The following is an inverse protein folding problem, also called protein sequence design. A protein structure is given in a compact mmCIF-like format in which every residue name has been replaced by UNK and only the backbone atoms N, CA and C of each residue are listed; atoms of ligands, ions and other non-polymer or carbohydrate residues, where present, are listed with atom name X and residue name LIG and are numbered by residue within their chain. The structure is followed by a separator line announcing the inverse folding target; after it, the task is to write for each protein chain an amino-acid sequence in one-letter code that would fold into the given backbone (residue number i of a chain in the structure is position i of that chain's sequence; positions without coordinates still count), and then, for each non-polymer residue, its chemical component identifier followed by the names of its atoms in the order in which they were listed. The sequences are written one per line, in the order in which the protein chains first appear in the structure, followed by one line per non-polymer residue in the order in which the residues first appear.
data_IF_416384882847
#
_entry.id   IF_416384882847
#
_cell.length_a   1.000
_cell.length_b   1.000
_cell.length_c   1.000
_cell.angle_alpha   90.00
_cell.angle_beta   90.00
_cell.angle_gamma   90.00
#
_symmetry.space_group_name_H-M   'P 1'
#
loop_
_entity.id
_entity.type
_entity.pdbx_description
1 polymer ?
#
# COMPACT_ATOMS: atom_id res chain seq x y z
N UNK A 1 13.82 6.10 5.73
CA UNK A 1 13.62 4.78 4.94
C UNK A 1 11.99 4.78 5.45
N UNK A 2 11.53 4.87 4.23
CA UNK A 2 9.86 4.18 4.04
C UNK A 2 9.45 3.06 4.70
N UNK A 3 8.98 2.06 5.74
CA UNK A 3 8.14 1.29 6.01
C UNK A 3 7.08 0.89 5.58
N UNK A 4 6.82 -0.36 4.84
CA UNK A 4 5.80 -0.94 4.51
C UNK A 4 4.80 -1.79 5.60
N UNK A 5 5.56 -2.42 6.33
CA UNK A 5 4.79 -3.11 7.68
C UNK A 5 4.54 -2.25 8.87
N UNK A 6 5.02 -1.33 8.45
CA UNK A 6 4.93 -0.25 10.21
C UNK A 6 3.33 0.00 9.89
N UNK A 7 2.74 -0.01 11.78
CA UNK A 7 1.50 -0.48 12.15
C UNK A 7 0.53 0.72 11.53
N UNK A 8 1.56 2.21 11.86
CA UNK A 8 0.56 3.54 10.93
C UNK A 8 0.18 3.34 9.58
N UNK A 9 0.54 2.18 9.01
CA UNK A 9 -0.06 2.07 7.37
C UNK A 9 -1.37 1.23 6.93
N UNK A 10 -2.13 1.13 6.67
CA UNK A 10 -3.01 0.03 6.74
C UNK A 10 -3.79 -0.02 5.28
N UNK A 11 -4.81 -0.87 5.01
CA UNK A 11 -5.11 -1.11 3.97
C UNK A 11 -6.40 -0.52 4.55
N UNK A 12 -7.23 0.60 3.43
CA UNK A 12 -9.00 1.28 3.95
C UNK A 12 -9.49 0.42 4.13
N UNK A 13 -10.11 -0.90 4.30
CA UNK A 13 -11.13 -1.60 4.59
C UNK A 13 -10.32 -1.79 5.84
N UNK A 14 -9.42 -2.29 6.06
CA UNK A 14 -8.67 -2.92 7.75
C UNK A 14 -9.36 -1.18 8.43
N UNK A 15 -8.55 -0.03 7.64
CA UNK A 15 -8.68 0.87 8.75
C UNK A 15 -10.35 1.24 9.26
N UNK A 16 -11.01 1.10 8.06
CA UNK A 16 -12.75 1.40 8.47
C UNK A 16 -12.76 0.50 9.76
N UNK A 17 -12.49 -0.95 9.45
CA UNK A 17 -12.70 -1.99 10.47
C UNK A 17 -12.18 -1.06 12.06
N UNK A 18 -11.18 -1.11 12.02
CA UNK A 18 -10.27 -0.58 13.18
C UNK A 18 -11.59 0.58 13.72
N UNK A 19 -11.96 1.82 12.97
CA UNK A 19 -12.75 2.75 13.38
C UNK A 19 -14.13 2.40 13.66
N UNK A 20 -14.53 1.16 13.60
CA UNK A 20 -16.06 0.57 13.43
C UNK A 20 -16.86 1.72 12.41
N UNK A 21 -16.31 1.75 11.57
CA UNK A 21 -17.09 2.44 10.39
C UNK A 21 -17.04 1.43 9.01
N UNK A 22 -18.36 1.68 8.03
CA UNK A 22 -18.37 0.89 6.88
C UNK A 22 -17.34 0.68 6.35
N UNK A 23 -17.25 -0.74 5.75
CA UNK A 23 -16.15 -1.31 4.60
C UNK A 23 -15.79 -0.08 3.45
N UNK A 24 -16.64 0.33 3.20
CA UNK A 24 -16.34 2.03 2.12
C UNK A 24 -16.64 3.42 2.49
N UNK A 25 -16.60 3.34 3.91
CA UNK A 25 -16.34 4.50 4.09
C UNK A 25 -15.20 5.82 4.10
N UNK A 26 -14.15 5.28 3.55
CA UNK A 26 -12.85 6.40 2.92
C UNK A 26 -13.31 6.25 1.70
N UNK A 27 -13.92 5.57 0.54
CA UNK A 27 -14.54 5.45 -0.67
C UNK A 27 -15.51 6.77 -0.95
N UNK A 28 -16.21 6.11 -0.06
CA UNK A 28 -17.90 7.16 0.28
C UNK A 28 -17.27 8.39 0.47
N UNK A 29 -16.28 8.48 1.34
CA UNK A 29 -16.41 10.40 2.12
C UNK A 29 -15.38 10.93 0.87
N UNK A 30 -14.37 10.10 0.47
CA UNK A 30 -13.79 10.82 -0.90
C UNK A 30 -14.15 11.32 -2.00
N UNK A 31 -15.46 10.59 -2.27
CA UNK A 31 -16.08 10.61 -3.21
C UNK A 31 -16.95 12.20 -3.24
N UNK A 32 -17.28 12.19 -2.00
CA UNK A 32 -18.23 13.54 -1.26
C UNK A 32 -17.70 14.64 -1.11
N UNK A 33 -15.96 14.43 -0.49
CA UNK A 33 -15.07 15.38 -0.23
C UNK A 33 -13.69 14.94 -0.50
N UNK A 34 -13.52 15.26 -1.55
CA UNK A 34 -12.06 14.56 -2.08
C UNK A 34 -10.55 15.35 -1.01
N UNK A 35 -10.80 16.26 -0.21
CA UNK A 35 -9.48 16.79 0.30
C UNK A 35 -9.94 17.11 1.49
N UNK A 36 -10.58 16.06 2.38
CA UNK A 36 -11.27 16.01 3.45
C UNK A 36 -9.54 15.08 4.32
N UNK A 37 -9.29 14.34 3.62
CA UNK A 37 -8.12 13.79 4.13
C UNK A 37 -6.85 14.83 4.05
N UNK A 38 -5.82 15.07 5.59
CA UNK A 38 -4.15 15.35 5.17
C UNK A 38 -3.60 15.34 3.94
N UNK A 39 -2.86 16.15 2.83
CA UNK A 39 -1.90 15.88 1.73
C UNK A 39 -1.27 14.69 2.40
N UNK A 40 -1.01 13.64 1.59
CA UNK A 40 0.19 12.27 1.94
C UNK A 40 -0.51 11.49 2.53
N UNK A 41 -1.52 11.61 3.53
CA UNK A 41 -2.28 10.59 4.46
C UNK A 41 -2.85 9.98 3.70
N UNK A 42 -3.15 9.28 1.97
CA UNK A 42 -4.20 8.85 1.99
C UNK A 42 -3.48 8.62 0.61
N UNK A 43 -3.27 7.39 -0.11
CA UNK A 43 -3.13 7.18 -1.48
C UNK A 43 -3.69 5.74 -2.13
N UNK A 44 -4.20 6.15 -3.53
CA UNK A 44 -5.04 4.59 -3.93
C UNK A 44 -3.51 4.02 -5.01
N UNK A 45 -3.56 2.78 -4.81
CA UNK A 45 -2.54 1.77 -4.84
C UNK A 45 -3.66 0.60 -5.88
N UNK A 46 -3.32 0.39 -7.16
CA UNK A 46 -4.47 -0.16 -7.68
C UNK A 46 -5.68 -0.18 -7.77
N UNK A 47 -6.64 -1.37 -6.65
CA UNK A 47 -7.92 -1.00 -6.58
C UNK A 47 -8.47 -1.01 -5.07
N UNK A 48 -7.07 -0.62 -3.89
CA UNK A 48 -7.23 -0.66 -2.75
C UNK A 48 -6.86 1.08 -2.33
N UNK A 49 -7.17 1.16 -1.38
CA UNK A 49 -6.70 2.54 -0.52
C UNK A 49 -5.49 2.25 0.57
N UNK A 50 -4.60 2.77 0.80
CA UNK A 50 -3.55 3.02 1.88
C UNK A 50 -4.01 4.06 2.63
N UNK A 51 -3.40 4.08 3.66
CA UNK A 51 -4.23 5.32 4.51
C UNK A 51 -3.40 5.25 5.74
N UNK A 52 -3.19 6.40 6.87
CA UNK A 52 -2.41 6.30 7.17
C UNK A 52 -2.92 6.39 8.84
N UNK A 53 -2.71 6.10 9.91
CA UNK A 53 -3.09 6.44 11.19
C UNK A 53 -4.05 8.00 11.37
N UNK A 54 -2.46 8.22 11.13
CA UNK A 54 -2.69 10.23 11.11
C UNK A 54 -4.11 10.82 10.48
N UNK A 55 -3.65 10.04 8.74
CA UNK A 55 -5.09 10.64 7.95
C UNK A 55 -6.58 10.10 8.68
N UNK A 56 -6.65 8.80 9.28
CA UNK A 56 -7.82 8.35 9.89
C UNK A 56 -8.29 9.26 10.71
N UNK A 57 -7.22 9.82 11.82
CA UNK A 57 -7.71 10.68 12.83
C UNK A 57 -8.30 11.68 12.72
N UNK A 58 -7.42 12.19 11.99
CA UNK A 58 -7.52 13.72 11.38
C UNK A 58 -9.06 13.76 10.66
N UNK A 59 -9.54 12.23 9.97
CA UNK A 59 -10.94 12.50 9.32
C UNK A 59 -12.29 12.01 10.38
N UNK A 60 -11.73 11.34 11.10
CA UNK A 60 -12.70 10.64 12.40
C UNK A 60 -12.80 12.00 13.45
N UNK A 61 -11.68 12.51 14.39
CA UNK A 61 -11.53 12.59 15.00
C UNK A 61 -10.75 11.74 16.54
N UNK A 62 -10.76 10.30 16.56
CA UNK A 62 -10.23 9.51 16.99
C UNK A 62 -9.16 8.79 16.94
N UNK A 63 -7.97 8.70 17.37
CA UNK A 63 -6.86 7.68 17.59
C UNK A 63 -6.91 6.74 17.72
N UNK A 64 -7.65 6.13 18.21
CA UNK A 64 -7.81 4.39 18.65
C UNK A 64 -5.80 4.52 19.56
N UNK A 65 -6.32 4.87 20.33
CA UNK A 65 -4.67 4.70 21.42
C UNK A 65 -4.80 3.57 22.05
N UNK A 66 -5.87 2.86 22.50
CA UNK A 66 -5.93 1.78 23.06
C UNK A 66 -5.76 0.40 21.79
N UNK A 67 -5.99 0.74 20.69
CA UNK A 67 -5.72 -0.71 19.59
C UNK A 67 -4.37 -0.26 19.12
N UNK A 68 -3.40 0.71 19.11
CA UNK A 68 -2.55 0.99 19.11
C UNK A 68 -1.29 0.96 20.02
N UNK A 69 -1.70 0.29 21.21
CA UNK A 69 -1.14 -0.12 22.50
C UNK A 69 -0.58 1.78 22.82
N UNK A 70 -1.38 2.72 22.68
CA UNK A 70 -0.61 4.00 22.80
C UNK A 70 0.54 4.51 22.08
N UNK A 71 0.52 3.83 21.06
CA UNK A 71 2.34 4.14 20.37
C UNK A 71 1.55 5.69 19.86
N UNK A 72 2.54 6.87 19.55
CA UNK A 72 2.65 7.98 19.03
C UNK A 72 2.27 7.68 18.05
N UNK A 73 0.75 8.80 17.38
CA UNK A 73 0.40 9.16 15.78
C UNK A 73 1.97 9.90 15.03
N UNK A 74 2.40 9.19 13.89
CA UNK A 74 3.41 9.64 13.25
C UNK A 74 2.85 10.25 11.61
N UNK A 75 3.38 11.15 11.37
CA UNK A 75 3.35 12.01 10.21
C UNK A 75 4.06 11.01 8.90
N UNK A 76 3.16 10.35 8.17
CA UNK A 76 3.91 9.34 6.91
C UNK A 76 3.73 10.05 5.80
N UNK A 77 4.38 10.50 4.58
CA UNK A 77 4.15 10.50 3.53
C UNK A 77 3.84 9.37 2.54
N UNK A 78 2.43 9.10 2.40
CA UNK A 78 2.21 7.76 1.24
C UNK A 78 2.86 8.53 -0.37
N UNK A 79 2.77 10.34 -0.69
CA UNK A 79 3.20 9.91 -2.07
C UNK A 79 4.69 9.73 -2.29
N UNK A 80 5.61 10.37 -1.08
CA UNK A 80 7.16 10.04 -1.47
C UNK A 80 7.32 8.39 -2.05
N UNK A 81 6.86 7.27 -1.41
CA UNK A 81 7.36 6.15 -1.92
C UNK A 81 6.95 5.81 -2.80
N UNK A 82 7.38 5.02 -3.80
CA UNK A 82 6.82 4.28 -5.06
C UNK A 82 5.90 3.08 -4.25
N UNK A 83 4.86 2.90 -4.40
CA UNK A 83 4.01 1.88 -4.49
C UNK A 83 3.40 1.09 -5.68
N UNK A 84 3.84 0.02 -5.12
CA UNK A 84 2.80 -0.71 -7.24
C UNK A 84 2.04 -1.91 -6.20
N UNK A 85 0.73 -1.58 -7.00
CA UNK A 85 -0.08 -2.48 -7.10
C UNK A 85 0.77 -4.16 -7.62
N UNK A 86 0.34 -5.63 -7.50
CA UNK A 86 0.85 -6.23 -7.68
C UNK A 86 0.75 -6.46 -9.39
N UNK A 87 -0.62 -6.00 -10.27
CA UNK A 87 -1.24 -5.40 -11.63
C UNK A 87 -0.23 -4.46 -11.82
N UNK A 88 0.23 -3.39 -11.26
CA UNK A 88 1.32 -2.77 -11.94
C UNK A 88 2.82 -3.27 -12.08
N UNK A 89 3.05 -3.83 -10.91
CA UNK A 89 4.44 -4.09 -10.72
C UNK A 89 4.37 -5.68 -12.11
N UNK A 90 3.62 -6.44 -12.25
CA UNK A 90 3.72 -7.31 -13.43
C UNK A 90 3.68 -6.73 -14.36
N UNK A 91 2.99 -5.83 -14.87
CA UNK A 91 2.62 -5.01 -15.65
C UNK A 91 4.49 -4.32 -16.21
N UNK A 92 5.17 -3.73 -15.47
CA UNK A 92 6.24 -3.62 -16.05
C UNK A 92 7.47 -4.21 -16.22
N UNK A 93 7.15 -6.02 -15.72
CA UNK A 93 7.76 -6.74 -16.41
C UNK A 93 7.30 -7.77 -17.13
N UNK A 94 6.22 -7.36 -18.24
CA UNK A 94 5.42 -8.08 -19.17
C UNK A 94 5.25 -9.56 -18.58
N UNK A 95 4.38 -9.65 -17.52
CA UNK A 95 4.06 -11.18 -16.39
C UNK A 95 2.20 -10.51 -15.96
N UNK A 96 2.00 -11.43 -16.05
CA UNK A 96 0.80 -11.52 -15.49
C UNK A 96 0.46 -11.77 -13.78
N UNK A 97 -0.26 -11.15 -12.84
CA UNK A 97 -0.71 -11.10 -11.55
C UNK A 97 -0.61 -12.00 -11.11
N UNK A 98 -0.84 -13.39 -11.98
CA UNK A 98 -1.47 -14.58 -11.57
C UNK A 98 -0.12 -15.25 -11.57
N UNK A 99 1.16 -14.81 -12.19
CA UNK A 99 2.40 -15.64 -11.98
C UNK A 99 3.04 -14.96 -10.88
N UNK A 100 2.63 -14.02 -10.73
CA UNK A 100 3.31 -13.48 -8.99
C UNK A 100 2.65 -13.95 -7.85
N UNK A 101 1.21 -14.19 -8.07
CA UNK A 101 0.40 -14.79 -6.73
C UNK A 101 0.79 -16.20 -6.82
N UNK A 102 1.19 -16.98 -8.34
CA UNK A 102 1.33 -18.24 -7.70
C UNK A 102 2.64 -18.32 -7.25
N UNK A 103 3.92 -17.56 -7.55
CA UNK A 103 5.39 -17.05 -6.87
C UNK A 103 5.13 -17.26 -5.48
N UNK A 104 4.48 -16.25 -4.80
CA UNK A 104 4.16 -16.02 -3.30
C UNK A 104 3.66 -17.62 -3.11
N UNK A 105 3.05 -17.87 -3.28
CA UNK A 105 2.02 -19.01 -2.82
C UNK A 105 3.09 -20.15 -2.36
N UNK A 106 4.24 -20.27 -3.43
CA UNK A 106 5.52 -21.49 -3.55
C UNK A 106 5.95 -21.03 -2.44
N UNK A 107 6.33 -19.81 -2.52
CA UNK A 107 7.92 -18.83 -1.79
C UNK A 107 7.03 -17.63 -1.08
N UNK A 108 6.08 -18.18 0.15
CA UNK A 108 5.54 -16.91 1.48
C UNK A 108 6.59 -15.88 1.79
N UNK A 109 7.85 -16.73 2.20
CA UNK A 109 8.48 -16.30 3.11
C UNK A 109 9.87 -15.46 2.32
N UNK A 110 9.55 -15.51 0.70
CA UNK A 110 10.39 -15.22 -0.12
C UNK A 110 10.66 -13.39 0.40
N UNK A 111 9.59 -12.56 0.13
CA UNK A 111 9.83 -11.30 0.48
C UNK A 111 9.50 -11.01 2.10
N UNK A 112 10.01 -9.74 2.62
CA UNK A 112 9.64 -9.55 3.83
C UNK A 112 8.87 -8.25 3.89
N UNK A 113 7.82 -8.43 5.35
CA UNK A 113 6.58 -7.01 5.32
C UNK A 113 7.26 -5.78 5.04
N UNK A 114 8.36 -5.35 4.92
CA UNK A 114 9.26 -3.85 4.23
C UNK A 114 8.73 -4.04 2.97
N UNK A 115 9.19 -5.41 1.90
CA UNK A 115 9.54 -5.58 0.88
C UNK A 115 7.81 -5.29 -0.15
N UNK A 116 7.29 -6.04 0.48
CA UNK A 116 5.52 -6.06 0.42
C UNK A 116 4.70 -6.79 1.00
N UNK A 117 3.70 -6.35 1.26
CA UNK A 117 2.95 -6.48 1.85
C UNK A 117 1.55 -7.08 1.47
N UNK A 118 0.84 -7.86 1.72
CA UNK A 118 -0.65 -8.34 1.42
C UNK A 118 -1.83 -7.83 2.35
N UNK A 119 -2.81 -7.73 1.33
CA UNK A 119 -3.81 -6.51 2.11
C UNK A 119 -4.98 -7.70 1.37
N UNK A 120 -6.07 -8.42 2.15
CA UNK A 120 -6.68 -9.25 1.65
C UNK A 120 -6.18 -10.12 -0.03
N UNK A 121 -6.82 -9.57 -0.70
CA UNK A 121 -6.45 -10.33 -1.98
C UNK A 121 -5.39 -9.19 -3.14
N UNK A 122 -5.23 -8.20 -2.56
CA UNK A 122 -3.97 -7.15 -2.85
C UNK A 122 -2.51 -7.22 -2.48
N UNK A 123 -1.74 -6.98 -3.45
CA UNK A 123 -0.34 -7.17 -3.03
C UNK A 123 -0.10 -6.04 -3.16
N UNK A 124 0.62 -4.87 -1.91
CA UNK A 124 1.14 -3.89 -2.93
C UNK A 124 2.86 -4.03 -1.99
N UNK A 125 3.47 -3.66 -3.46
CA UNK A 125 5.02 -4.08 -3.44
C UNK A 125 5.83 -2.90 -3.22
N UNK A 126 6.58 -2.76 -2.84
CA UNK A 126 7.90 -1.44 -2.41
C UNK A 126 8.70 -1.75 -4.21
N UNK A 127 9.28 -0.97 -4.83
CA UNK A 127 10.37 -1.54 -5.89
C UNK A 127 11.16 -2.66 -5.86
N UNK A 128 12.08 -2.58 -4.13
CA UNK A 128 13.10 -3.65 -3.75
C UNK A 128 12.42 -4.93 -4.03
N UNK A 129 10.80 -5.19 -3.88
CA UNK A 129 10.57 -6.64 -4.23
C UNK A 129 10.28 -6.82 -5.38
N UNK A 130 10.15 -5.49 -6.67
CA UNK A 130 10.10 -6.19 -7.92
C UNK A 130 11.28 -6.24 -8.46
N UNK A 131 12.40 -5.71 -7.88
CA UNK A 131 13.86 -6.15 -7.98
C UNK A 131 13.97 -7.51 -7.53
N UNK A 132 13.83 -7.32 -6.51
CA UNK A 132 14.10 -9.08 -5.98
C UNK A 132 13.31 -10.41 -6.24
N UNK A 133 12.24 -9.81 -7.33
CA UNK A 133 11.58 -10.60 -7.97
C UNK A 133 11.91 -11.24 -9.33
N UNK A 134 12.69 -10.53 -10.07
CA UNK A 134 13.19 -9.96 -11.26
C UNK A 134 14.68 -10.68 -11.61
N UNK A 135 15.19 -10.03 -10.52
CA UNK A 135 16.82 -9.71 -10.49
C UNK A 135 17.48 -8.86 -11.06
N UNK A 136 16.72 -7.70 -11.29
CA UNK A 136 16.92 -6.45 -11.88
C UNK A 136 17.06 -5.45 -11.07
N UNK A 137 17.79 -4.22 -10.98
CA UNK A 137 17.03 -2.67 -10.39
C UNK A 137 15.99 -2.29 -11.04
N UNK A 138 15.78 -1.99 -10.07
CA UNK A 138 14.44 -0.72 -10.92
C UNK A 138 13.98 0.64 -12.13
N UNK A 139 15.23 0.93 -11.75
CA UNK A 139 16.04 1.53 -13.16
C UNK A 139 15.97 0.74 -14.29
N UNK A 140 16.47 -0.74 -14.64
CA UNK A 140 16.81 -1.39 -15.64
C UNK A 140 15.19 -2.01 -15.81
N UNK A 141 14.45 -2.29 -14.77
CA UNK A 141 13.29 -2.20 -14.87
C UNK A 141 12.33 -1.44 -16.26
N UNK A 142 12.60 0.64 -15.29
CA UNK A 142 12.15 1.51 -16.43
C UNK A 142 12.65 1.73 -17.69
N UNK A 143 13.78 1.61 -17.73
CA UNK A 143 14.56 1.81 -19.28
C UNK A 143 14.07 0.65 -19.97
N UNK A 144 14.08 -0.91 -19.72
CA UNK A 144 13.76 -1.90 -20.94
C UNK A 144 11.95 -1.50 -20.88
N UNK A 145 11.13 -1.56 -20.21
CA UNK A 145 9.73 -0.26 -20.83
C UNK A 145 9.47 0.44 -21.66
N UNK A 146 10.66 1.25 -21.30
CA UNK A 146 10.56 2.69 -22.33
C UNK A 146 11.26 2.15 -23.71
N UNK A 147 12.29 1.34 -23.80
CA UNK A 147 12.50 0.78 -25.24
C UNK A 147 11.39 -0.14 -26.09
N UNK A 148 10.56 -0.46 -25.23
CA UNK A 148 9.93 -1.51 -25.73
C UNK A 148 8.20 -0.67 -26.55
N UNK A 149 8.48 0.77 -25.68
CA UNK A 149 7.33 1.77 -26.03
C UNK A 149 7.50 2.58 -27.52
#
# INVERSE_FOLDING_TARGET
MFNLADNQIMEGTQACQIWGKARNYISQTLKKYPNRFPEGSIRKVGNCWIVTRFGMSKLTGDNQDEFFNHEPIREIDLNEPTLLSDKDAMAMVDRVPSAFYKFYKDHPSFFTEQEMRKFGRNFILMPSALEKYVGKTYEEILEDKQKEQ
#
